data_IF_993566070634
#
_entry.id   IF_993566070634
#
_cell.length_a   1.000
_cell.length_b   1.000
_cell.length_c   1.000
_cell.angle_alpha   90.00
_cell.angle_beta   90.00
_cell.angle_gamma   90.00
#
_symmetry.space_group_name_H-M   'P 1'
#
loop_
_entity.id
_entity.type
_entity.pdbx_description
1 polymer ?
#
# COMPACT_ATOMS: atom_id res chain seq x y z
N UNK A 1 -69.13 -36.61 15.71
CA UNK A 1 -70.14 -37.01 16.05
C UNK A 1 -69.99 -38.10 17.57
N UNK A 2 -71.49 -37.67 18.65
CA UNK A 2 -71.21 -38.73 19.79
C UNK A 2 -71.21 -39.98 19.61
N UNK A 3 -69.73 -40.57 19.64
CA UNK A 3 -69.01 -41.64 19.20
C UNK A 3 -69.41 -42.48 20.78
N UNK A 4 -69.93 -44.09 20.57
CA UNK A 4 -70.47 -45.06 21.29
C UNK A 4 -69.07 -45.47 22.10
N UNK A 5 -68.64 -44.90 22.98
CA UNK A 5 -67.21 -45.37 23.73
C UNK A 5 -67.58 -46.82 24.14
N UNK A 6 -66.71 -47.91 23.71
CA UNK A 6 -66.99 -49.50 24.37
C UNK A 6 -65.70 -49.17 25.35
N UNK A 7 -66.60 -50.29 26.27
CA UNK A 7 -65.39 -50.78 27.24
C UNK A 7 -64.14 -50.89 26.84
N UNK A 8 -62.98 -50.07 27.61
CA UNK A 8 -61.62 -50.49 27.85
C UNK A 8 -61.25 -51.79 27.81
N UNK A 9 -60.93 -52.61 26.69
CA UNK A 9 -59.85 -53.58 27.05
C UNK A 9 -58.95 -53.12 28.08
N UNK A 10 -59.08 -54.40 28.96
CA UNK A 10 -57.86 -54.47 30.52
C UNK A 10 -58.05 -53.26 30.95
N UNK A 11 -59.23 -52.41 31.19
CA UNK A 11 -58.95 -51.19 32.33
C UNK A 11 -58.57 -51.21 33.35
N UNK A 12 -58.11 -50.74 33.82
CA UNK A 12 -57.25 -50.89 35.56
C UNK A 12 -58.79 -50.59 36.56
N UNK A 13 -59.58 -49.87 35.55
CA UNK A 13 -60.81 -49.52 36.83
C UNK A 13 -62.35 -50.62 36.06
N UNK A 14 -61.81 -51.60 35.30
CA UNK A 14 -62.99 -52.38 35.11
C UNK A 14 -63.98 -51.94 34.35
N UNK A 15 -65.03 -52.73 34.57
CA UNK A 15 -66.38 -51.57 34.01
C UNK A 15 -67.85 -51.90 34.63
N UNK A 16 -68.75 -51.29 34.69
CA UNK A 16 -69.74 -51.51 35.78
C UNK A 16 -70.82 -51.08 34.24
N UNK A 17 -72.11 -51.75 34.45
CA UNK A 17 -73.82 -51.63 33.58
C UNK A 17 -74.60 -51.88 34.84
N UNK A 18 -75.75 -51.73 34.53
CA UNK A 18 -76.82 -51.71 35.37
C UNK A 18 -77.88 -53.13 34.14
N UNK A 19 -78.71 -54.20 34.97
CA UNK A 19 -79.56 -54.89 34.34
C UNK A 19 -80.48 -55.14 35.05
N UNK A 20 -82.04 -55.37 34.24
CA UNK A 20 -83.13 -55.43 35.42
C UNK A 20 -83.22 -57.43 34.50
N UNK A 21 -83.94 -57.99 35.46
CA UNK A 21 -84.20 -59.34 35.24
C UNK A 21 -85.88 -59.65 35.37
N UNK A 22 -86.46 -60.49 34.69
CA UNK A 22 -87.48 -60.88 34.74
C UNK A 22 -87.94 -62.07 35.54
N UNK A 23 -89.40 -62.13 36.62
CA UNK A 23 -89.44 -62.61 37.49
C UNK A 23 -89.94 -64.14 36.81
N UNK A 24 -89.46 -65.05 37.27
CA UNK A 24 -89.57 -66.61 36.34
C UNK A 24 -91.34 -66.35 36.75
N UNK A 25 -92.28 -66.43 37.43
CA UNK A 25 -93.56 -66.15 36.94
C UNK A 25 -94.10 -64.64 36.04
N UNK A 26 -94.40 -64.73 35.17
CA UNK A 26 -94.35 -63.60 34.12
C UNK A 26 -95.70 -62.89 34.72
N UNK A 27 -95.71 -61.69 35.84
CA UNK A 27 -96.26 -60.68 35.97
C UNK A 27 -96.57 -59.43 35.46
N UNK A 28 -95.69 -59.20 34.47
CA UNK A 28 -95.42 -57.94 33.39
C UNK A 28 -94.58 -57.23 34.04
N UNK A 29 -94.13 -57.19 35.18
CA UNK A 29 -92.98 -56.49 35.78
C UNK A 29 -91.65 -56.98 35.71
N UNK A 30 -90.34 -56.11 36.30
CA UNK A 30 -89.29 -56.71 36.17
C UNK A 30 -89.22 -56.75 37.88
N UNK A 31 -88.32 -58.28 38.10
CA UNK A 31 -88.04 -58.82 39.27
C UNK A 31 -87.66 -57.84 40.23
N UNK A 32 -88.43 -57.24 41.68
CA UNK A 32 -88.16 -56.88 42.80
C UNK A 32 -87.14 -57.27 43.75
N UNK A 33 -85.68 -56.50 43.42
CA UNK A 33 -84.71 -57.02 45.07
C UNK A 33 -84.64 -58.65 44.66
N UNK A 34 -84.54 -58.79 43.25
CA UNK A 34 -83.81 -60.30 43.01
C UNK A 34 -82.28 -60.67 43.77
N UNK A 35 -82.52 -61.75 44.35
CA UNK A 35 -81.69 -62.38 45.65
C UNK A 35 -80.37 -63.20 44.24
N UNK A 36 -78.99 -63.12 44.69
CA UNK A 36 -77.95 -63.45 44.16
C UNK A 36 -77.20 -64.45 44.82
N UNK A 37 -77.06 -65.86 44.51
CA UNK A 37 -75.43 -66.36 45.33
C UNK A 37 -74.49 -67.04 44.35
N UNK A 38 -73.51 -67.12 44.65
CA UNK A 38 -72.30 -67.36 43.76
C UNK A 38 -73.02 -68.50 43.21
N UNK A 39 -72.34 -68.32 41.60
CA UNK A 39 -72.94 -69.28 40.85
C UNK A 39 -74.12 -69.02 40.12
N UNK A 40 -74.86 -67.80 40.14
CA UNK A 40 -76.40 -67.42 39.54
C UNK A 40 -75.76 -66.79 38.35
N UNK A 41 -74.36 -65.58 38.49
CA UNK A 41 -74.00 -65.15 37.65
C UNK A 41 -72.52 -65.38 37.21
N UNK A 42 -72.61 -66.00 35.60
CA UNK A 42 -71.32 -66.50 35.23
C UNK A 42 -70.80 -65.78 33.70
N UNK A 43 -69.81 -65.70 33.79
CA UNK A 43 -68.68 -64.75 33.16
C UNK A 43 -67.81 -65.97 31.89
N UNK A 44 -68.41 -65.93 30.50
CA UNK A 44 -67.06 -66.56 29.20
C UNK A 44 -66.83 -65.15 28.75
N UNK A 45 -65.12 -65.27 28.79
CA UNK A 45 -64.11 -64.42 27.75
C UNK A 45 -64.09 -65.06 27.04
N UNK A 46 -64.20 -64.25 25.89
CA UNK A 46 -64.05 -64.63 24.23
C UNK A 46 -64.47 -66.42 24.48
N UNK A 47 -65.46 -66.77 24.92
CA UNK A 47 -66.16 -67.78 24.22
C UNK A 47 -65.29 -69.53 25.29
N UNK A 48 -64.66 -68.79 26.87
CA UNK A 48 -63.71 -69.33 27.52
C UNK A 48 -64.62 -70.14 28.51
N UNK A 49 -64.21 -71.13 29.39
CA UNK A 49 -65.15 -71.67 30.49
C UNK A 49 -65.76 -70.76 31.12
N UNK A 50 -67.54 -71.22 31.62
CA UNK A 50 -67.96 -70.11 32.41
C UNK A 50 -67.05 -70.34 33.33
N UNK A 51 -67.20 -69.11 34.31
CA UNK A 51 -66.60 -68.43 35.73
C UNK A 51 -67.71 -67.88 36.53
N UNK A 52 -67.30 -67.87 37.49
CA UNK A 52 -68.09 -66.70 38.74
C UNK A 52 -67.79 -65.46 38.25
N UNK A 53 -68.13 -64.68 38.46
CA UNK A 53 -68.44 -63.23 38.07
C UNK A 53 -67.15 -62.97 40.02
N UNK A 54 -65.84 -62.33 39.63
CA UNK A 54 -65.33 -62.00 40.63
C UNK A 54 -66.05 -60.94 41.78
N UNK A 55 -66.96 -59.95 41.49
CA UNK A 55 -67.89 -59.40 42.50
C UNK A 55 -69.26 -60.01 42.32
N UNK A 56 -70.31 -60.21 43.16
CA UNK A 56 -71.36 -60.96 42.90
C UNK A 56 -72.42 -59.71 42.29
N UNK A 57 -73.23 -59.69 41.78
CA UNK A 57 -74.04 -58.87 41.12
C UNK A 57 -74.98 -58.22 42.41
N UNK A 58 -74.93 -56.95 42.71
CA UNK A 58 -76.12 -56.28 43.86
C UNK A 58 -76.69 -55.44 43.41
N UNK A 59 -78.25 -55.68 43.92
CA UNK A 59 -79.02 -54.42 43.76
C UNK A 59 -79.29 -53.30 44.01
N UNK A 60 -78.54 -52.58 43.35
CA UNK A 60 -78.72 -50.62 43.54
C UNK A 60 -79.39 -49.43 42.81
N UNK A 61 -80.09 -49.17 43.45
CA UNK A 61 -79.98 -48.42 44.53
C UNK A 61 -81.00 -50.10 45.33
N UNK A 62 -80.65 -50.40 46.85
CA UNK A 62 -81.90 -51.33 47.72
C UNK A 62 -82.56 -51.35 47.36
N UNK A 63 -83.37 -52.36 47.08
CA UNK A 63 -85.58 -52.70 47.20
C UNK A 63 -85.23 -52.30 45.48
N UNK A 64 -84.18 -51.82 44.50
CA UNK A 64 -84.55 -51.46 43.06
C UNK A 64 -85.21 -52.89 42.44
N UNK A 65 -85.12 -52.02 40.71
CA UNK A 65 -85.36 -53.51 39.93
C UNK A 65 -84.25 -53.34 39.11
N UNK A 66 -83.31 -52.58 39.82
CA UNK A 66 -82.06 -52.75 39.06
C UNK A 66 -80.26 -53.58 39.72
N UNK A 67 -79.60 -53.99 39.03
CA UNK A 67 -78.92 -55.01 39.40
C UNK A 67 -77.64 -54.48 38.86
N UNK A 68 -76.98 -53.99 39.80
CA UNK A 68 -75.39 -53.30 39.35
C UNK A 68 -74.30 -55.29 39.44
N UNK A 69 -73.55 -54.44 38.13
CA UNK A 69 -72.79 -55.69 37.88
C UNK A 69 -71.57 -55.06 37.25
N UNK A 70 -70.05 -55.20 38.29
CA UNK A 70 -69.24 -54.98 38.35
C UNK A 70 -67.78 -56.14 37.89
N UNK A 71 -67.55 -55.68 36.75
CA UNK A 71 -66.40 -55.99 35.90
C UNK A 71 -65.15 -55.51 36.32
N UNK A 72 -64.08 -56.49 37.05
CA UNK A 72 -62.62 -56.40 37.10
C UNK A 72 -61.59 -56.28 35.98
N UNK A 73 -61.41 -55.41 36.24
CA UNK A 73 -59.63 -55.50 35.03
C UNK A 73 -59.52 -56.39 34.12
N UNK A 74 -59.23 -57.82 34.93
CA UNK A 74 -58.90 -58.97 34.35
C UNK A 74 -60.68 -60.01 33.89
N UNK A 75 -61.44 -59.37 33.92
CA UNK A 75 -62.72 -59.94 33.45
C UNK A 75 -63.07 -59.00 31.92
N UNK A 76 -62.53 -57.59 32.19
CA UNK A 76 -62.64 -56.92 30.65
C UNK A 76 -61.21 -57.07 29.84
N UNK A 77 -60.84 -58.17 30.29
CA UNK A 77 -59.60 -58.28 29.48
C UNK A 77 -59.38 -59.41 28.29
N UNK A 78 -61.04 -59.39 27.46
CA UNK A 78 -61.65 -59.85 26.31
C UNK A 78 -62.08 -59.10 25.32
N UNK A 79 -62.19 -59.54 24.03
CA UNK A 79 -62.72 -58.66 23.16
C UNK A 79 -64.06 -58.75 22.92
N UNK A 80 -64.22 -60.23 23.32
CA UNK A 80 -66.03 -60.22 23.77
C UNK A 80 -66.78 -61.01 24.74
N UNK A 81 -67.32 -60.33 25.90
CA UNK A 81 -67.38 -60.90 26.90
C UNK A 81 -68.76 -61.10 27.10
N UNK A 82 -69.15 -62.63 27.34
CA UNK A 82 -70.47 -63.37 27.74
C UNK A 82 -70.85 -63.31 28.94
N UNK A 83 -71.90 -62.98 29.38
CA UNK A 83 -72.75 -62.82 30.85
C UNK A 83 -73.84 -63.62 30.59
N UNK A 84 -73.77 -64.51 31.57
CA UNK A 84 -74.89 -65.66 31.77
C UNK A 84 -75.36 -65.47 33.06
N UNK A 85 -76.80 -64.76 32.70
CA UNK A 85 -77.94 -65.08 34.68
C UNK A 85 -78.43 -66.43 34.46
N UNK A 86 -78.62 -66.71 35.61
CA UNK A 86 -79.42 -67.74 35.69
C UNK A 86 -79.60 -68.89 37.10
N UNK A 87 -80.77 -68.44 38.05
CA UNK A 87 -81.08 -68.54 39.16
C UNK A 87 -80.65 -70.60 39.66
N UNK A 88 -79.47 -70.03 39.82
CA UNK A 88 -79.29 -71.95 40.41
C UNK A 88 -79.50 -72.40 41.34
N UNK A 89 -80.24 -71.85 42.56
CA UNK A 89 -81.04 -72.46 43.64
C UNK A 89 -81.99 -70.85 43.61
N UNK A 90 -83.55 -71.42 43.78
CA UNK A 90 -84.17 -70.11 44.04
C UNK A 90 -85.56 -70.24 43.16
N UNK A 91 -85.34 -70.22 41.52
CA UNK A 91 -86.06 -69.49 40.39
C UNK A 91 -86.80 -68.65 40.65
N UNK A 92 -86.20 -67.76 41.11
CA UNK A 92 -87.14 -65.96 41.64
C UNK A 92 -86.83 -65.47 39.72
N UNK A 93 -85.80 -65.49 38.91
CA UNK A 93 -86.44 -64.99 37.82
C UNK A 93 -85.54 -65.90 36.40
N UNK A 94 -86.01 -65.15 35.52
CA UNK A 94 -85.60 -65.82 34.05
C UNK A 94 -84.35 -65.40 33.90
N UNK A 95 -83.58 -66.38 32.76
CA UNK A 95 -82.51 -66.70 32.28
C UNK A 95 -82.13 -65.60 31.43
N UNK A 96 -81.13 -65.02 31.75
CA UNK A 96 -80.18 -63.54 30.69
C UNK A 96 -78.79 -63.90 30.06
N UNK A 97 -78.71 -63.28 29.01
CA UNK A 97 -77.83 -63.17 28.30
C UNK A 97 -77.29 -62.01 28.11
N UNK A 98 -75.73 -61.35 28.44
CA UNK A 98 -75.50 -60.20 27.86
C UNK A 98 -74.24 -60.28 26.85
N UNK A 99 -74.06 -59.71 26.26
CA UNK A 99 -72.25 -59.18 25.48
C UNK A 99 -72.15 -58.32 25.12
N UNK A 100 -70.62 -57.61 25.55
CA UNK A 100 -70.39 -56.98 25.79
C UNK A 100 -68.89 -57.23 24.74
N UNK A 101 -68.69 -55.50 24.13
CA UNK A 101 -67.59 -55.68 23.03
C UNK A 101 -66.60 -54.87 24.24
N UNK A 102 -65.55 -55.01 23.95
CA UNK A 102 -64.22 -54.06 24.35
C UNK A 102 -63.66 -54.05 23.28
N UNK A 103 -62.78 -52.85 23.33
CA UNK A 103 -61.72 -52.04 22.64
C UNK A 103 -60.62 -51.86 22.82
N UNK A 104 -59.33 -51.95 22.21
CA UNK A 104 -58.17 -51.59 23.00
C UNK A 104 -57.79 -49.94 23.21
N UNK A 105 -58.35 -49.61 22.69
CA UNK A 105 -58.26 -47.76 22.75
C UNK A 105 -59.51 -47.25 22.03
N UNK A 106 -59.81 -46.37 22.63
CA UNK A 106 -60.91 -45.23 22.23
C UNK A 106 -60.62 -44.11 21.58
N UNK A 107 -61.29 -43.11 21.13
CA UNK A 107 -61.31 -41.81 20.92
C UNK A 107 -60.09 -41.24 21.20
N UNK A 108 -60.25 -41.33 22.50
CA UNK A 108 -59.25 -40.47 23.93
C UNK A 108 -58.04 -40.72 23.81
N UNK A 109 -57.77 -41.93 23.11
CA UNK A 109 -56.16 -42.55 22.63
C UNK A 109 -55.86 -42.48 21.15
N UNK A 110 -56.65 -41.80 20.22
CA UNK A 110 -56.10 -41.40 19.11
C UNK A 110 -55.07 -40.24 18.70
N UNK A 111 -54.06 -40.86 18.76
CA UNK A 111 -52.71 -40.92 18.54
C UNK A 111 -52.28 -40.06 20.60
N UNK A 112 -51.78 -40.62 20.96
CA UNK A 112 -51.19 -40.40 22.31
C UNK A 112 -50.34 -38.55 22.34
N UNK A 113 -51.33 -37.58 22.46
CA UNK A 113 -50.98 -36.06 22.35
C UNK A 113 -49.37 -35.73 21.77
N UNK A 114 -48.47 -36.70 22.69
CA UNK A 114 -47.06 -36.47 22.72
C UNK A 114 -46.58 -36.56 20.89
N UNK A 115 -46.81 -37.67 20.13
CA UNK A 115 -46.78 -37.45 18.19
C UNK A 115 -47.26 -36.55 18.27
N UNK A 116 -48.22 -35.84 17.89
CA UNK A 116 -48.68 -34.45 17.48
C UNK A 116 -47.80 -32.93 18.10
N UNK A 117 -47.65 -33.32 19.37
CA UNK A 117 -46.74 -32.42 20.12
C UNK A 117 -45.32 -32.46 19.57
N UNK A 118 -44.59 -33.57 19.16
CA UNK A 118 -43.72 -33.53 18.37
C UNK A 118 -43.51 -33.54 16.91
N UNK A 119 -44.56 -33.23 16.27
CA UNK A 119 -44.70 -33.09 15.16
C UNK A 119 -44.82 -31.22 15.29
N UNK A 120 -45.49 -30.61 15.92
CA UNK A 120 -45.90 -29.28 16.48
C UNK A 120 -44.94 -28.76 16.42
N UNK A 121 -43.85 -29.21 17.24
CA UNK A 121 -42.73 -29.28 17.98
C UNK A 121 -41.52 -28.77 16.52
N UNK A 122 -41.56 -29.53 15.90
CA UNK A 122 -40.56 -29.48 14.50
C UNK A 122 -41.14 -28.54 13.59
N UNK A 123 -42.55 -28.31 13.78
CA UNK A 123 -43.14 -27.00 12.38
C UNK A 123 -43.06 -25.97 13.05
N UNK A 124 -42.45 -25.80 14.44
CA UNK A 124 -42.47 -24.33 15.05
C UNK A 124 -41.22 -23.84 14.84
N UNK A 125 -39.92 -25.15 14.91
CA UNK A 125 -38.48 -24.82 15.06
C UNK A 125 -38.17 -24.90 13.03
N UNK A 126 -39.13 -24.84 12.60
CA UNK A 126 -38.77 -25.00 10.92
C UNK A 126 -39.35 -23.92 10.55
N UNK A 127 -40.53 -23.16 11.32
CA UNK A 127 -40.92 -22.04 10.95
C UNK A 127 -40.00 -20.61 11.35
N UNK A 128 -39.13 -21.16 12.70
CA UNK A 128 -38.73 -20.10 13.37
C UNK A 128 -37.46 -19.62 12.53
N UNK A 129 -37.11 -21.32 11.78
CA UNK A 129 -35.35 -21.16 11.15
C UNK A 129 -35.66 -20.90 9.64
N UNK A 130 -37.02 -20.47 8.85
CA UNK A 130 -37.35 -20.17 7.80
C UNK A 130 -37.57 -18.93 7.70
N UNK A 131 -37.30 -18.20 6.97
CA UNK A 131 -37.89 -16.83 6.92
C UNK A 131 -39.76 -16.99 6.71
N UNK A 132 -40.25 -15.90 7.37
CA UNK A 132 -41.65 -15.95 7.92
C UNK A 132 -42.34 -15.82 6.72
N UNK A 133 -41.30 -15.61 4.99
CA UNK A 133 -42.49 -15.57 4.21
C UNK A 133 -41.58 -16.14 2.71
N UNK A 134 -41.62 -17.35 2.55
CA UNK A 134 -41.12 -17.74 1.33
C UNK A 134 -41.36 -17.24 -0.14
N UNK A 135 -40.87 -16.42 -0.45
CA UNK A 135 -41.08 -15.72 -1.21
C UNK A 135 -41.29 -16.41 -3.16
N UNK A 136 -41.98 -16.52 -3.35
CA UNK A 136 -41.86 -17.84 -4.59
C UNK A 136 -41.29 -19.27 -3.78
N UNK A 137 -41.09 -19.84 -3.09
CA UNK A 137 -40.17 -21.10 -2.46
C UNK A 137 -38.52 -20.41 -2.24
N UNK A 138 -38.44 -19.40 -2.21
CA UNK A 138 -37.18 -18.95 -2.34
C UNK A 138 -37.00 -18.48 -0.86
N UNK A 139 -35.56 -18.72 0.32
CA UNK A 139 -35.47 -18.51 1.98
C UNK A 139 -35.04 -16.78 1.38
N UNK A 140 -35.72 -15.75 1.73
CA UNK A 140 -35.57 -14.73 2.29
C UNK A 140 -34.45 -14.32 3.42
N UNK A 141 -32.81 -14.74 3.17
CA UNK A 141 -32.06 -15.16 4.14
C UNK A 141 -31.06 -13.31 4.33
N UNK A 142 -30.64 -12.87 5.46
CA UNK A 142 -30.28 -11.69 5.63
C UNK A 142 -28.52 -12.82 5.54
N UNK A 143 -27.89 -12.62 4.58
CA UNK A 143 -26.68 -13.48 4.77
C UNK A 143 -25.25 -12.24 5.43
N UNK A 144 -24.70 -13.13 6.32
CA UNK A 144 -23.32 -12.28 6.67
C UNK A 144 -22.54 -12.39 6.16
N UNK A 145 -21.11 -12.30 7.21
CA UNK A 145 -19.56 -12.43 6.06
C UNK A 145 -20.27 -13.90 5.46
N UNK A 146 -19.68 -13.93 4.08
CA UNK A 146 -19.80 -14.77 3.35
C UNK A 146 -18.35 -15.36 3.21
N UNK A 147 -18.17 -17.13 3.33
CA UNK A 147 -16.58 -17.48 3.29
C UNK A 147 -16.55 -17.15 1.73
N UNK A 148 -14.83 -17.43 1.28
CA UNK A 148 -14.22 -17.50 0.06
C UNK A 148 -14.97 -18.33 -0.57
N UNK A 149 -15.50 -17.81 -1.97
CA UNK A 149 -15.93 -18.72 -2.74
C UNK A 149 -17.37 -19.02 -2.88
N UNK A 150 -18.04 -18.36 -1.91
CA UNK A 150 -19.43 -19.01 -1.68
C UNK A 150 -20.42 -18.05 -3.21
N UNK A 151 -19.57 -16.97 -3.48
CA UNK A 151 -20.18 -16.28 -4.56
C UNK A 151 -19.49 -16.46 -5.72
N UNK A 152 -19.96 -17.60 -6.24
CA UNK A 152 -18.46 -18.05 -7.09
C UNK A 152 -19.27 -17.54 -8.77
N UNK A 153 -18.57 -17.53 -10.25
CA UNK A 153 -19.40 -16.83 -11.25
C UNK A 153 -20.83 -17.72 -11.94
N UNK A 154 -20.23 -18.92 -11.11
CA UNK A 154 -21.71 -20.43 -11.20
C UNK A 154 -22.95 -19.63 -10.42
N UNK A 155 -22.78 -18.80 -9.57
CA UNK A 155 -23.50 -18.72 -8.40
C UNK A 155 -24.36 -17.41 -8.93
N UNK A 156 -23.95 -16.34 -9.82
CA UNK A 156 -24.60 -15.95 -10.46
C UNK A 156 -25.02 -15.73 -11.21
N UNK A 157 -25.82 -15.94 -11.91
CA UNK A 157 -26.74 -16.06 -12.83
C UNK A 157 -26.71 -14.80 -14.20
N UNK A 158 -26.14 -15.19 -15.67
CA UNK A 158 -26.32 -14.07 -16.42
C UNK A 158 -27.50 -12.91 -16.16
N UNK A 159 -26.90 -11.21 -16.49
CA UNK A 159 -27.70 -10.59 -15.98
C UNK A 159 -28.38 -10.51 -14.66
N UNK A 160 -27.71 -11.06 -13.60
CA UNK A 160 -28.73 -11.33 -12.50
C UNK A 160 -27.91 -9.50 -11.77
N UNK A 161 -26.74 -9.18 -11.95
CA UNK A 161 -26.71 -8.17 -11.27
C UNK A 161 -26.22 -6.96 -12.36
N UNK A 162 -27.87 -6.15 -12.48
CA UNK A 162 -27.60 -4.98 -13.12
C UNK A 162 -27.44 -3.33 -12.48
N UNK A 163 -27.92 -2.41 -12.95
CA UNK A 163 -27.76 -1.06 -12.93
C UNK A 163 -28.68 -0.85 -11.70
N UNK A 164 -29.61 -1.93 -11.38
CA UNK A 164 -30.43 -1.78 -10.52
C UNK A 164 -29.85 -2.26 -8.85
N UNK A 165 -29.73 -2.93 -8.94
CA UNK A 165 -29.02 -3.96 -7.84
C UNK A 165 -27.14 -3.37 -7.66
N UNK A 166 -26.67 -2.81 -8.29
CA UNK A 166 -25.47 -1.97 -7.79
C UNK A 166 -25.67 -0.55 -7.41
N UNK A 167 -25.02 -0.66 -6.01
CA UNK A 167 -25.39 0.78 -5.45
C UNK A 167 -24.54 1.44 -6.49
N UNK A 168 -24.98 2.66 -6.05
CA UNK A 168 -24.44 4.06 -6.55
C UNK A 168 -22.74 4.05 -5.67
N UNK A 169 -22.41 4.44 -5.09
CA UNK A 169 -21.55 3.94 -4.45
C UNK A 169 -20.35 3.04 -5.22
N UNK A 170 -21.09 1.45 -5.20
CA UNK A 170 -20.17 0.77 -5.64
C UNK A 170 -19.61 1.14 -6.91
N UNK A 171 -20.87 1.58 -8.17
CA UNK A 171 -20.43 2.34 -9.13
C UNK A 171 -19.27 3.40 -9.42
N UNK A 172 -19.50 4.05 -8.22
CA UNK A 172 -18.25 5.46 -8.04
C UNK A 172 -17.14 4.34 -7.53
N UNK A 173 -17.06 3.66 -7.06
CA UNK A 173 -15.45 2.64 -6.72
C UNK A 173 -14.69 1.95 -7.98
N UNK A 174 -15.76 0.93 -8.60
CA UNK A 174 -15.51 0.57 -10.11
C UNK A 174 -14.72 1.53 -10.97
N UNK A 175 -15.51 2.75 -11.05
CA UNK A 175 -15.42 4.21 -12.06
C UNK A 175 -13.68 4.43 -11.43
N UNK A 176 -13.31 4.66 -10.55
CA UNK A 176 -12.49 5.39 -9.84
C UNK A 176 -11.59 4.30 -10.25
N UNK A 177 -11.41 3.11 -10.11
CA UNK A 177 -10.34 2.04 -10.75
C UNK A 177 -9.86 2.28 -12.31
N UNK A 178 -11.15 2.75 -13.18
CA UNK A 178 -11.42 3.11 -14.69
C UNK A 178 -10.68 4.21 -14.93
N UNK A 179 -9.89 4.28 -15.75
CA UNK A 179 -9.48 5.97 -16.89
C UNK A 179 -10.96 6.55 -17.07
N UNK A 180 -10.64 7.47 -16.12
CA UNK A 180 -11.66 8.46 -16.46
C UNK A 180 -11.88 8.83 -17.61
N UNK A 181 -13.31 9.83 -18.14
CA UNK A 181 -13.20 10.32 -19.62
C UNK A 181 -12.14 11.15 -19.42
N UNK A 182 -12.42 11.78 -18.55
CA UNK A 182 -11.20 13.29 -18.73
C UNK A 182 -9.74 12.89 -19.14
N UNK A 183 -9.19 11.34 -18.19
CA UNK A 183 -7.95 10.85 -18.61
C UNK A 183 -7.98 10.45 -20.14
N UNK A 184 -8.86 9.68 -20.76
CA UNK A 184 -8.59 9.52 -21.80
C UNK A 184 -9.39 11.02 -22.76
N UNK A 185 -9.13 11.85 -22.27
CA UNK A 185 -9.53 13.52 -23.56
C UNK A 185 -8.09 13.79 -23.41
N UNK A 186 -7.76 13.65 -22.08
CA UNK A 186 -6.19 14.54 -22.01
C UNK A 186 -4.94 13.38 -23.14
N UNK A 187 -5.25 12.42 -22.96
CA UNK A 187 -4.51 11.40 -24.02
C UNK A 187 -4.71 11.65 -25.48
N UNK A 188 -6.28 11.88 -25.85
CA UNK A 188 -6.50 12.12 -26.82
C UNK A 188 -6.01 13.63 -27.06
N UNK A 189 -6.43 14.69 -26.49
CA UNK A 189 -5.37 15.47 -26.99
C UNK A 189 -3.77 15.74 -27.29
N UNK A 190 -3.23 14.96 -26.35
CA UNK A 190 -1.86 14.41 -26.48
C UNK A 190 -1.45 13.73 -28.06
N UNK A 191 -2.41 12.72 -28.22
CA UNK A 191 -2.04 12.52 -29.52
C UNK A 191 -2.48 13.40 -30.54
N UNK A 192 -3.49 14.04 -30.78
CA UNK A 192 -3.64 15.11 -31.74
C UNK A 192 -3.14 16.42 -31.98
N UNK A 193 -2.18 16.45 -30.75
CA UNK A 193 -0.74 17.82 -31.14
C UNK A 193 0.28 16.60 -31.70
N UNK A 194 0.50 15.73 -32.14
CA UNK A 194 1.16 14.62 -32.85
C UNK A 194 1.16 15.44 -34.04
N UNK A 195 2.59 15.57 -34.93
CA UNK A 195 2.15 16.24 -36.16
C UNK A 195 2.09 14.88 -37.23
N UNK A 196 0.55 15.36 -37.94
CA UNK A 196 0.05 14.00 -38.80
C UNK A 196 1.46 14.05 -39.94
N UNK A 197 1.75 12.49 -40.66
CA UNK A 197 2.33 12.29 -41.70
C UNK A 197 2.16 13.61 -43.30
N UNK A 198 1.46 14.21 -43.04
CA UNK A 198 1.01 15.13 -43.86
C UNK A 198 1.86 16.72 -43.76
N UNK A 199 1.70 17.15 -41.85
CA UNK A 199 2.48 18.04 -41.49
C UNK A 199 3.86 17.90 -42.04
N UNK A 200 4.15 16.41 -41.41
CA UNK A 200 5.95 16.31 -41.91
C UNK A 200 6.33 15.87 -43.23
N UNK A 201 5.61 15.91 -44.05
CA UNK A 201 5.97 15.80 -45.49
C UNK A 201 5.79 17.52 -45.49
N UNK A 202 4.86 18.16 -45.34
CA UNK A 202 4.51 19.52 -45.89
C UNK A 202 5.83 20.45 -45.01
N UNK A 203 6.83 20.11 -43.55
CA UNK A 203 7.52 21.17 -43.29
C UNK A 203 8.88 20.29 -43.89
N UNK A 204 8.90 18.91 -44.52
CA UNK A 204 10.66 18.72 -44.87
C UNK A 204 10.35 18.97 -46.31
N UNK A 205 9.45 18.78 -47.06
CA UNK A 205 9.22 19.62 -48.22
C UNK A 205 9.79 21.21 -48.42
N UNK A 206 9.28 22.09 -47.08
CA UNK A 206 10.05 23.19 -46.99
C UNK A 206 11.60 23.43 -46.79
N UNK A 207 11.85 22.96 -45.88
CA UNK A 207 13.33 22.40 -45.79
C UNK A 207 14.13 22.01 -46.57
N UNK A 208 13.87 21.44 -47.59
CA UNK A 208 14.33 21.19 -48.90
C UNK A 208 14.33 22.00 -49.97
N UNK A 209 13.17 22.49 -49.97
CA UNK A 209 13.75 24.11 -50.93
C UNK A 209 14.31 24.97 -50.25
N UNK A 210 13.86 25.53 -48.99
CA UNK A 210 15.15 26.35 -48.62
C UNK A 210 16.64 25.51 -48.40
N UNK A 211 17.14 24.65 -48.44
CA UNK A 211 18.10 24.51 -48.50
C UNK A 211 18.76 24.29 -50.43
N UNK A 212 17.82 23.62 -51.09
CA UNK A 212 18.21 23.76 -52.35
C UNK A 212 18.29 25.15 -52.71
N UNK A 213 17.65 26.63 -52.41
CA UNK A 213 17.75 27.58 -52.47
C UNK A 213 19.07 28.44 -51.90
N UNK A 214 19.73 27.52 -50.96
CA UNK A 214 21.04 28.19 -50.46
C UNK A 214 21.85 27.29 -51.39
N UNK A 215 21.89 26.34 -51.94
CA UNK A 215 22.71 25.82 -52.77
C UNK A 215 23.13 26.49 -54.15
N UNK A 216 21.79 26.42 -54.45
CA UNK A 216 21.67 27.41 -55.64
C UNK A 216 22.62 28.92 -55.60
N UNK A 217 22.07 29.80 -54.61
CA UNK A 217 22.82 30.72 -54.23
C UNK A 217 24.67 30.56 -53.96
N UNK A 218 25.05 29.89 -53.47
CA UNK A 218 26.37 28.71 -53.37
C UNK A 218 26.67 28.84 -54.47
N UNK A 219 26.16 27.83 -55.12
CA UNK A 219 26.32 27.21 -56.70
C UNK A 219 26.68 28.80 -57.89
N UNK A 220 25.76 29.74 -57.58
CA UNK A 220 25.92 30.89 -58.28
C UNK A 220 27.27 31.75 -57.84
N UNK A 221 27.77 31.64 -56.67
CA UNK A 221 28.98 32.29 -56.25
C UNK A 221 30.10 31.47 -56.80
N UNK A 222 29.97 30.40 -56.83
CA UNK A 222 31.06 28.69 -57.02
C UNK A 222 31.59 29.36 -58.25
N UNK A 223 30.07 29.20 -59.00
CA UNK A 223 29.98 29.40 -61.20
C UNK A 223 30.88 30.29 -61.04
N UNK A 224 31.14 31.47 -60.60
CA UNK A 224 31.30 32.89 -60.76
C UNK A 224 33.15 33.53 -60.53
N UNK A 225 33.41 32.05 -59.66
CA UNK A 225 35.07 31.95 -59.77
C UNK A 225 35.80 31.65 -60.89
N UNK A 226 36.81 32.22 -61.06
CA UNK A 226 38.13 31.28 -62.23
C UNK A 226 37.65 29.77 -61.97
N UNK A 227 37.92 29.20 -63.18
CA UNK A 227 37.97 27.50 -63.23
C UNK A 227 38.95 27.10 -62.33
N UNK A 228 39.99 27.90 -62.06
CA UNK A 228 41.51 28.15 -61.56
C UNK A 228 41.55 28.93 -60.73
N UNK A 229 40.90 29.29 -59.54
CA UNK A 229 41.23 30.95 -58.57
C UNK A 229 42.45 31.06 -58.29
N UNK A 230 43.39 30.27 -58.36
CA UNK A 230 45.09 30.07 -58.39
C UNK A 230 45.66 30.24 -59.12
N UNK A 231 44.95 30.19 -60.62
CA UNK A 231 45.64 29.80 -62.06
C UNK A 231 46.63 31.19 -62.18
N UNK A 232 47.74 31.11 -61.77
CA UNK A 232 49.27 31.81 -61.98
C UNK A 232 49.03 32.47 -63.51
N UNK A 233 48.34 31.01 -64.20
CA UNK A 233 48.84 31.22 -66.13
C UNK A 233 47.55 32.17 -66.17
N UNK A 234 46.24 32.98 -66.22
CA UNK A 234 45.48 34.55 -65.93
C UNK A 234 46.20 35.49 -65.73
N UNK A 235 46.75 35.84 -64.34
CA UNK A 235 48.05 37.10 -63.76
C UNK A 235 49.19 36.91 -64.68
N UNK A 236 49.33 35.70 -65.77
CA UNK A 236 50.73 36.07 -66.01
C UNK A 236 50.48 35.77 -67.54
N UNK A 237 49.23 35.90 -67.83
CA UNK A 237 48.62 36.49 -69.23
C UNK A 237 48.42 37.63 -69.21
N UNK A 238 47.47 38.35 -67.76
CA UNK A 238 47.70 39.78 -67.90
C UNK A 238 49.23 40.39 -67.79
N UNK A 239 50.02 39.60 -67.37
CA UNK A 239 51.43 40.25 -67.65
C UNK A 239 52.45 40.21 -68.45
N UNK A 240 52.02 39.35 -69.59
CA UNK A 240 52.61 39.06 -70.56
C UNK A 240 51.89 39.99 -71.79
N UNK A 241 50.96 40.30 -71.82
CA UNK A 241 49.92 41.22 -72.23
C UNK A 241 50.35 42.93 -71.97
N UNK A 242 51.00 42.74 -70.52
CA UNK A 242 51.70 43.80 -70.27
C UNK A 242 53.04 44.15 -70.54
N UNK A 243 53.71 43.24 -70.82
CA UNK A 243 55.33 42.89 -71.16
C UNK A 243 55.09 43.26 -73.09
N UNK A 244 53.97 42.71 -73.09
CA UNK A 244 54.11 42.64 -74.89
C UNK A 244 53.67 44.11 -75.54
N UNK A 245 53.53 45.23 -74.41
CA UNK A 245 53.58 46.71 -74.80
C UNK A 245 54.48 47.12 -74.70
N UNK A 246 55.59 46.18 -74.47
CA UNK A 246 56.84 47.13 -74.16
C UNK A 246 57.70 47.86 -74.90
N UNK A 247 57.31 47.76 -76.29
CA UNK A 247 57.72 48.82 -77.66
C UNK A 247 57.21 49.98 -77.36
N UNK A 248 58.10 51.03 -77.45
CA UNK A 248 57.76 52.41 -77.70
C UNK A 248 56.34 53.02 -77.03
N UNK A 249 55.38 52.69 -77.14
CA UNK A 249 53.90 52.83 -76.79
C UNK A 249 53.70 53.50 -75.32
N UNK A 250 54.69 52.29 -74.26
CA UNK A 250 54.41 53.00 -73.18
C UNK A 250 54.76 54.42 -72.73
N UNK A 251 55.86 54.84 -73.21
CA UNK A 251 56.43 56.27 -72.89
C UNK A 251 55.32 57.28 -73.28
N UNK A 252 54.36 57.23 -73.75
CA UNK A 252 53.35 58.22 -74.10
C UNK A 252 52.33 57.76 -72.86
N UNK A 253 51.82 56.59 -72.60
CA UNK A 253 50.88 56.02 -71.50
C UNK A 253 51.00 56.56 -70.70
N UNK A 254 52.06 56.33 -69.58
CA UNK A 254 51.80 56.58 -68.01
C UNK A 254 52.56 57.56 -67.71
N UNK A 255 53.05 58.51 -68.60
CA UNK A 255 54.25 59.55 -67.88
C UNK A 255 55.58 58.99 -66.78
N UNK A 256 55.71 57.64 -66.77
CA UNK A 256 57.07 56.97 -66.22
C UNK A 256 58.16 56.77 -67.31
N UNK A 257 59.33 57.44 -66.60
CA UNK A 257 60.43 57.83 -66.85
C UNK A 257 61.09 56.23 -67.90
N UNK A 258 61.55 56.07 -68.86
CA UNK A 258 62.80 54.57 -69.19
C UNK A 258 64.04 55.07 -68.58
N UNK A 259 64.32 55.93 -68.24
CA UNK A 259 65.55 56.09 -67.76
C UNK A 259 66.12 55.91 -66.68
N UNK A 260 67.18 54.69 -67.25
CA UNK A 260 67.98 53.91 -65.67
C UNK A 260 68.79 54.83 -65.20
N UNK A 261 69.24 54.21 -63.92
CA UNK A 261 70.06 54.71 -62.73
C UNK A 261 71.32 56.07 -62.79
N UNK A 262 71.74 55.62 -64.40
CA UNK A 262 72.68 56.76 -64.75
C UNK A 262 71.97 57.97 -65.16
N UNK A 263 71.08 57.84 -66.46
CA UNK A 263 70.37 58.57 -67.14
C UNK A 263 69.65 59.62 -65.59
N UNK A 264 68.81 59.01 -64.82
CA UNK A 264 68.84 59.93 -63.76
C UNK A 264 69.26 60.53 -63.01
N UNK A 265 70.97 60.39 -62.95
CA UNK A 265 71.63 60.56 -62.04
C UNK A 265 72.75 61.95 -63.07
N UNK A 266 72.53 61.32 -64.01
CA UNK A 266 72.98 62.65 -65.00
C UNK A 266 71.90 63.96 -65.01
N UNK A 267 70.59 63.73 -65.21
CA UNK A 267 69.50 64.75 -65.04
C UNK A 267 69.52 65.66 -63.81
N UNK A 268 69.23 64.35 -62.54
CA UNK A 268 69.86 65.17 -61.29
C UNK A 268 70.85 65.94 -60.98
N UNK A 269 72.29 65.84 -61.89
CA UNK A 269 73.30 66.53 -61.81
C UNK A 269 72.88 68.01 -62.31
N UNK A 270 72.47 68.12 -63.58
CA UNK A 270 72.22 69.14 -64.38
C UNK A 270 71.16 70.04 -63.52
N UNK A 271 69.90 69.73 -63.34
CA UNK A 271 69.03 69.97 -62.02
C UNK A 271 69.31 70.73 -60.83
N UNK A 272 70.37 69.90 -60.64
CA UNK A 272 70.90 70.28 -59.22
C UNK A 272 72.04 71.52 -59.77
N UNK A 273 72.80 71.80 -60.54
CA UNK A 273 73.59 72.57 -61.04
C UNK A 273 73.01 74.24 -61.42
N UNK A 274 71.72 73.55 -61.68
CA UNK A 274 70.59 75.11 -62.88
C UNK A 274 70.24 75.42 -61.34
N UNK A 275 70.10 74.47 -60.57
CA UNK A 275 69.40 75.13 -59.77
C UNK A 275 70.14 75.99 -58.40
N UNK A 276 71.49 75.71 -58.84
CA UNK A 276 72.33 76.87 -58.13
C UNK A 276 73.10 75.87 -56.89
N UNK A 277 72.90 74.83 -56.96
CA UNK A 277 73.13 73.99 -55.60
C UNK A 277 74.59 72.95 -56.30
N UNK A 278 75.30 73.84 -56.38
CA UNK A 278 76.42 73.46 -56.73
C UNK A 278 77.68 73.44 -55.57
N UNK A 279 79.09 72.24 -55.86
CA UNK A 279 79.47 71.48 -54.83
C UNK A 279 80.03 72.79 -54.37
N UNK A 280 80.65 73.70 -54.74
CA UNK A 280 81.44 74.92 -54.04
C UNK A 280 80.50 75.69 -52.79
N UNK A 281 78.66 75.78 -53.61
CA UNK A 281 78.02 76.38 -52.65
C UNK A 281 77.31 75.09 -51.27
N UNK A 282 77.67 74.09 -51.35
CA UNK A 282 77.41 73.03 -50.43
C UNK A 282 78.52 73.29 -49.31
N UNK A 283 79.55 72.99 -50.11
CA UNK A 283 81.11 73.55 -48.72
C UNK A 283 81.16 74.71 -48.31
N UNK A 284 80.37 75.33 -48.22
CA UNK A 284 80.08 77.20 -47.79
C UNK A 284 78.86 76.97 -47.04
N UNK A 285 77.48 75.97 -47.11
CA UNK A 285 76.81 76.03 -46.09
C UNK A 285 77.03 76.32 -45.07
N UNK A 286 77.37 75.28 -43.96
CA UNK A 286 78.22 75.68 -42.48
C UNK A 286 78.31 77.18 -41.93
N UNK A 287 78.98 77.63 -43.05
CA UNK A 287 79.71 79.10 -42.58
C UNK A 287 78.15 80.26 -43.13
N UNK A 288 77.39 79.69 -43.72
CA UNK A 288 76.22 80.42 -44.33
C UNK A 288 75.03 80.09 -43.02
N UNK A 289 75.26 78.93 -42.71
CA UNK A 289 73.88 78.92 -41.76
C UNK A 289 74.99 79.53 -40.33
N UNK A 290 76.14 78.99 -39.54
CA UNK A 290 76.44 79.62 -38.78
C UNK A 290 76.64 81.45 -38.58
N UNK A 291 76.72 81.84 -39.78
CA UNK A 291 76.84 83.71 -39.79
C UNK A 291 74.87 83.80 -39.83
N UNK A 292 74.46 83.38 -39.91
CA UNK A 292 72.82 83.77 -39.53
C UNK A 292 71.91 83.18 -38.39
N UNK A 293 72.67 81.95 -38.17
CA UNK A 293 71.83 82.03 -36.69
C UNK A 293 72.36 82.32 -35.45
N UNK A 294 73.38 83.85 -34.93
CA UNK A 294 73.27 84.33 -33.66
C UNK A 294 72.60 85.68 -33.68
N UNK A 295 71.41 85.71 -35.13
CA UNK A 295 70.20 86.72 -35.05
C UNK A 295 68.90 86.14 -34.85
N UNK A 296 68.61 85.18 -34.79
CA UNK A 296 67.22 84.59 -33.91
C UNK A 296 66.88 83.99 -32.87
N UNK A 297 67.56 84.62 -31.86
CA UNK A 297 66.49 84.42 -30.74
C UNK A 297 66.17 83.20 -29.29
N UNK A 298 66.45 81.62 -30.23
CA UNK A 298 65.90 80.56 -30.09
C UNK A 298 66.88 79.36 -29.00
N UNK A 299 66.56 79.10 -28.05
CA UNK A 299 67.09 78.43 -26.73
C UNK A 299 66.56 77.30 -26.67
N UNK A 300 67.37 76.10 -26.90
CA UNK A 300 66.47 74.70 -27.13
C UNK A 300 66.27 74.32 -25.40
N UNK A 301 65.08 73.52 -25.09
CA UNK A 301 65.02 72.29 -23.85
C UNK A 301 66.17 71.44 -23.07
N UNK A 302 66.04 72.14 -21.78
CA UNK A 302 67.32 71.43 -21.32
C UNK A 302 67.13 69.92 -21.08
N UNK A 303 68.58 69.19 -21.19
CA UNK A 303 68.32 67.55 -21.18
C UNK A 303 68.39 67.35 -19.63
N UNK A 304 68.70 67.79 -18.63
CA UNK A 304 68.66 67.63 -17.01
C UNK A 304 67.21 67.30 -16.77
N UNK A 305 66.51 68.42 -17.26
CA UNK A 305 64.94 68.07 -17.18
C UNK A 305 64.36 66.86 -17.46
N UNK A 306 64.50 66.66 -18.40
CA UNK A 306 64.28 65.19 -19.22
C UNK A 306 64.89 64.01 -18.06
N UNK A 307 66.07 64.03 -17.77
CA UNK A 307 66.96 62.91 -16.79
C UNK A 307 66.21 63.21 -16.03
N UNK A 308 65.38 63.75 -15.03
CA UNK A 308 64.96 63.77 -13.94
C UNK A 308 63.29 63.07 -14.19
N UNK A 309 63.00 63.55 -15.27
CA UNK A 309 61.63 62.64 -15.40
C UNK A 309 61.53 61.31 -15.49
N UNK A 310 62.46 61.07 -16.30
CA UNK A 310 63.00 59.19 -16.55
C UNK A 310 63.77 58.77 -15.04
N UNK A 311 64.09 59.19 -14.32
CA UNK A 311 64.28 59.23 -12.90
C UNK A 311 63.11 58.54 -11.94
N UNK A 312 61.91 59.61 -12.37
CA UNK A 312 60.87 59.59 -11.28
C UNK A 312 59.82 58.62 -12.20
N UNK A 313 59.99 58.24 -13.45
CA UNK A 313 59.25 56.90 -14.14
C UNK A 313 59.97 56.05 -13.17
N UNK A 314 61.13 55.68 -13.27
CA UNK A 314 62.08 54.83 -12.93
C UNK A 314 61.86 53.88 -11.35
N UNK A 315 61.33 55.14 -10.39
CA UNK A 315 61.10 55.10 -9.19
C UNK A 315 59.51 54.29 -8.78
N UNK A 316 58.28 54.76 -9.92
CA UNK A 316 57.16 54.74 -10.28
C UNK A 316 57.27 53.39 -10.02
N UNK A 317 58.24 52.51 -11.36
CA UNK A 317 57.87 51.40 -11.92
C UNK A 317 58.03 50.30 -10.43
N UNK A 318 59.42 50.84 -9.71
CA UNK A 318 59.70 50.19 -8.94
C UNK A 318 58.57 50.01 -7.67
N UNK A 319 58.10 51.08 -7.51
CA UNK A 319 56.93 51.00 -6.43
C UNK A 319 55.85 49.57 -7.26
N UNK A 320 55.64 49.65 -8.38
CA UNK A 320 54.71 48.76 -8.96
C UNK A 320 54.90 47.76 -9.12
N UNK A 321 56.36 47.34 -9.10
CA UNK A 321 57.01 45.73 -9.26
C UNK A 321 56.43 45.23 -7.53
N UNK A 322 56.56 45.83 -6.32
CA UNK A 322 56.61 45.81 -4.69
C UNK A 322 55.22 45.64 -4.63
N UNK A 323 54.31 46.42 -5.14
CA UNK A 323 52.62 46.06 -4.86
C UNK A 323 52.64 44.40 -5.55
N UNK A 324 52.61 44.12 -6.57
CA UNK A 324 52.69 43.04 -7.42
C UNK A 324 52.78 42.06 -6.58
N UNK A 325 54.58 42.06 -5.87
CA UNK A 325 54.88 41.16 -5.38
C UNK A 325 53.91 40.66 -3.82
N UNK A 326 53.33 41.56 -2.81
CA UNK A 326 52.28 41.51 -2.24
C UNK A 326 51.06 41.40 -1.99
N UNK A 327 50.53 41.42 -3.43
CA UNK A 327 49.48 40.90 -3.54
C UNK A 327 48.92 39.85 -4.39
N UNK A 328 50.09 39.08 -5.04
CA UNK A 328 50.35 37.75 -5.62
C UNK A 328 49.27 36.86 -5.08
N UNK A 329 49.11 36.77 -3.57
CA UNK A 329 48.61 35.63 -2.80
C UNK A 329 47.08 36.05 -2.67
N UNK A 330 46.46 37.53 -2.73
CA UNK A 330 44.97 37.65 -2.67
C UNK A 330 44.25 36.83 -3.70
N UNK A 331 43.08 36.69 -3.30
CA UNK A 331 42.37 36.31 -4.74
C UNK A 331 42.18 37.34 -5.43
N UNK A 332 41.75 36.92 -6.52
CA UNK A 332 41.65 37.70 -7.91
C UNK A 332 40.49 38.83 -7.48
N UNK A 333 39.41 38.03 -7.08
CA UNK A 333 38.32 39.43 -6.34
C UNK A 333 38.39 38.60 -4.72
N UNK A 334 38.47 40.15 -4.67
CA UNK A 334 38.39 40.14 -2.98
C UNK A 334 37.15 40.34 -2.35
N UNK A 335 36.26 39.59 -2.43
CA UNK A 335 35.05 38.74 -2.16
C UNK A 335 34.83 37.31 -2.36
N UNK A 336 36.12 36.83 -2.82
CA UNK A 336 36.08 35.69 -3.27
C UNK A 336 36.92 34.62 -1.84
N UNK A 337 35.85 33.91 -1.34
CA UNK A 337 36.44 32.94 -0.20
C UNK A 337 37.20 31.74 -0.18
N UNK A 338 37.53 31.10 -1.49
CA UNK A 338 38.07 30.16 -2.07
C UNK A 338 39.00 29.49 -0.89
N UNK A 339 40.21 31.08 -0.83
CA UNK A 339 41.48 30.68 0.23
C UNK A 339 40.68 30.43 1.48
N UNK A 340 39.93 31.27 1.98
CA UNK A 340 39.35 31.35 3.49
C UNK A 340 38.98 29.89 3.73
N UNK A 341 38.01 29.17 3.06
CA UNK A 341 36.71 28.56 2.69
C UNK A 341 38.14 26.84 2.45
N UNK A 342 38.83 27.03 2.09
CA UNK A 342 40.17 26.17 1.51
C UNK A 342 40.61 25.94 3.35
N UNK A 343 41.20 26.78 3.52
CA UNK A 343 41.61 26.93 5.19
C UNK A 343 40.65 26.87 6.22
N UNK A 344 39.61 26.91 6.04
CA UNK A 344 38.83 26.66 6.93
C UNK A 344 38.01 25.26 7.17
N UNK A 345 38.13 24.59 5.70
CA UNK A 345 37.92 23.30 5.25
C UNK A 345 39.65 22.50 5.76
N UNK A 346 40.28 22.90 5.21
CA UNK A 346 41.86 22.00 6.08
C UNK A 346 41.52 22.13 7.91
N UNK A 347 41.44 23.02 7.95
CA UNK A 347 41.24 23.20 9.62
C UNK A 347 40.37 22.22 9.89
N UNK A 348 39.53 22.17 9.74
CA UNK A 348 37.85 21.28 9.85
C UNK A 348 38.36 19.65 9.65
N UNK A 349 39.03 19.77 8.24
CA UNK A 349 39.89 18.23 8.20
C UNK A 349 40.83 17.59 8.57
N UNK A 350 41.46 18.57 9.58
CA UNK A 350 42.56 17.81 10.59
C UNK A 350 41.62 18.78 12.20
N UNK A 351 40.86 19.03 12.32
CA UNK A 351 40.23 19.07 14.20
C UNK A 351 38.91 18.07 13.70
N UNK A 352 38.16 17.60 13.26
CA UNK A 352 37.13 16.94 12.48
C UNK A 352 35.77 18.31 12.61
N UNK A 353 34.92 18.26 11.73
CA UNK A 353 33.73 19.26 11.68
C UNK A 353 32.86 18.61 13.41
N UNK A 354 32.50 19.18 14.06
CA UNK A 354 32.53 21.23 14.22
C UNK A 354 32.23 21.33 15.58
N UNK A 355 31.74 22.39 16.64
CA UNK A 355 31.54 22.43 17.33
C UNK A 355 32.36 23.04 18.83
N UNK A 356 32.18 23.10 19.44
CA UNK A 356 32.66 23.73 21.05
C UNK A 356 32.14 22.39 21.61
N UNK A 357 32.77 21.81 22.50
CA UNK A 357 32.69 20.71 23.74
C UNK A 357 33.66 19.86 23.26
N UNK A 358 33.05 18.76 21.96
CA UNK A 358 33.17 17.91 21.92
C UNK A 358 34.19 16.68 21.78
N UNK A 359 35.53 16.65 21.07
CA UNK A 359 36.30 15.17 21.62
C UNK A 359 37.62 15.43 21.96
N UNK A 360 38.54 16.19 22.24
CA UNK A 360 39.50 16.92 22.85
C UNK A 360 39.40 16.71 24.39
N UNK A 361 37.97 17.52 24.58
CA UNK A 361 37.73 17.50 26.01
C UNK A 361 37.38 16.03 26.73
N UNK A 362 36.52 14.97 25.92
CA UNK A 362 35.92 13.50 25.75
C UNK A 362 37.00 13.28 25.75
N UNK A 363 37.74 13.03 24.91
CA UNK A 363 39.01 12.17 24.94
C UNK A 363 39.73 12.36 26.17
N UNK A 364 40.37 13.30 27.08
CA UNK A 364 41.23 13.24 28.01
C UNK A 364 40.03 13.05 28.85
N UNK A 365 38.36 13.53 29.69
CA UNK A 365 38.32 13.20 30.30
C UNK A 365 37.83 11.44 30.42
N UNK A 366 38.01 10.83 29.52
CA UNK A 366 37.29 9.24 29.10
C UNK A 366 38.48 8.74 29.74
N UNK A 367 40.09 9.26 29.17
CA UNK A 367 41.38 8.55 29.53
C UNK A 367 41.34 8.49 30.50
N UNK A 368 41.20 9.88 31.59
CA UNK A 368 41.41 9.83 32.76
C UNK A 368 40.58 8.82 33.63
N UNK A 369 39.22 9.03 33.66
CA UNK A 369 38.40 8.00 33.84
C UNK A 369 38.81 6.42 33.99
N UNK A 370 38.91 5.77 32.66
CA UNK A 370 39.66 4.58 32.11
C UNK A 370 40.98 4.06 33.03
N UNK A 371 41.48 5.32 33.36
CA UNK A 371 42.82 4.91 33.98
C UNK A 371 42.44 4.51 35.34
N UNK A 372 42.14 5.34 35.61
CA UNK A 372 41.29 5.24 37.40
C UNK A 372 40.67 3.67 37.51
N UNK A 373 39.97 3.66 36.34
CA UNK A 373 39.34 2.45 36.73
C UNK A 373 39.63 1.29 36.79
N UNK A 374 40.81 1.33 35.62
CA UNK A 374 41.55 0.13 35.54
C UNK A 374 42.00 -0.08 36.60
N UNK A 375 42.94 0.79 37.48
CA UNK A 375 43.43 0.40 38.24
C UNK A 375 42.99 0.16 39.65
N UNK A 376 42.05 0.52 39.86
CA UNK A 376 41.08 -0.27 41.12
C UNK A 376 40.60 -1.21 40.65
N UNK A 377 40.29 -1.37 39.24
CA UNK A 377 39.46 -3.33 39.00
C UNK A 377 41.06 -3.89 38.89
N UNK A 378 42.02 -4.26 38.59
CA UNK A 378 43.10 -4.55 38.88
C UNK A 378 43.78 -4.96 40.25
N UNK A 379 42.92 -4.20 40.84
CA UNK A 379 43.29 -4.62 42.62
C UNK A 379 41.98 -5.66 43.04
N UNK A 380 41.50 -6.24 42.45
CA UNK A 380 40.38 -6.88 42.73
C UNK A 380 40.82 -8.52 42.05
N UNK A 381 40.98 -9.40 42.64
CA UNK A 381 41.11 -11.00 42.44
C UNK A 381 39.95 -11.40 42.44
N UNK A 382 39.96 -12.75 41.50
CA UNK A 382 38.54 -13.37 41.41
C UNK A 382 39.27 -14.78 40.71
N UNK A 383 38.61 -15.48 41.45
CA UNK A 383 39.63 -17.45 41.38
C UNK A 383 38.34 -17.60 40.30
N UNK A 384 37.17 -17.27 40.47
CA UNK A 384 36.02 -17.66 39.88
C UNK A 384 35.64 -16.68 38.75
N UNK A 385 35.39 -16.42 37.66
CA UNK A 385 34.70 -15.23 36.74
C UNK A 385 33.59 -14.48 37.53
N UNK A 386 33.90 -12.93 37.98
CA UNK A 386 32.73 -12.18 38.24
C UNK A 386 32.35 -12.25 40.00
N UNK A 387 33.09 -13.02 40.41
CA UNK A 387 32.86 -13.10 42.10
C UNK A 387 34.12 -12.15 42.93
N UNK A 388 33.91 -11.29 43.58
CA UNK A 388 35.04 -10.78 44.51
C UNK A 388 35.42 -11.69 45.71
N UNK A 389 36.64 -11.86 45.58
CA UNK A 389 37.08 -12.42 47.20
C UNK A 389 37.98 -11.57 47.38
N UNK A 390 37.67 -11.23 48.77
CA UNK A 390 38.07 -10.91 49.76
C UNK A 390 37.71 -11.13 51.45
N UNK A 391 38.74 -11.83 51.59
CA UNK A 391 38.81 -12.33 52.97
C UNK A 391 39.76 -11.64 53.97
N UNK A 392 39.77 -11.95 55.28
CA UNK A 392 40.25 -11.04 56.48
C UNK A 392 41.14 -12.52 56.98
N UNK A 393 42.03 -13.38 57.10
CA UNK A 393 42.52 -14.63 57.46
C UNK A 393 42.96 -14.02 58.87
N UNK A 394 42.96 -13.12 59.43
CA UNK A 394 43.63 -12.59 60.82
C UNK A 394 43.57 -11.71 61.30
N UNK A 395 43.86 -11.49 62.63
CA UNK A 395 43.74 -10.45 63.56
C UNK A 395 45.16 -10.32 64.10
N UNK A 396 46.28 -9.50 63.68
CA UNK A 396 47.40 -9.60 64.53
C UNK A 396 48.04 -11.33 64.79
N UNK A 397 48.10 -11.75 63.70
CA UNK A 397 48.75 -13.55 63.84
C UNK A 397 47.51 -14.25 64.78
N UNK A 398 46.74 -13.71 65.39
CA UNK A 398 45.35 -14.28 65.97
C UNK A 398 44.33 -14.11 64.87
N UNK A 399 45.27 -15.55 64.39
CA UNK A 399 43.61 -15.70 63.06
C UNK A 399 42.44 -15.58 64.13
N UNK A 400 42.12 -14.93 63.00
CA UNK A 400 40.63 -14.69 63.63
C UNK A 400 39.87 -15.81 63.19
N UNK A 401 39.62 -16.74 64.09
CA UNK A 401 38.96 -17.86 64.47
C UNK A 401 37.13 -18.05 64.70
N UNK A 402 37.28 -16.26 64.77
CA UNK A 402 35.81 -15.61 64.99
C UNK A 402 34.96 -15.50 63.57
N UNK A 403 33.43 -16.03 63.41
CA UNK A 403 33.04 -15.52 62.36
C UNK A 403 32.73 -14.20 62.02
N UNK A 404 33.07 -13.57 62.99
CA UNK A 404 32.77 -11.94 62.84
C UNK A 404 31.31 -11.79 63.46
N UNK A 405 30.53 -12.54 64.76
CA UNK A 405 29.45 -11.70 65.62
C UNK A 405 30.38 -11.88 66.85
N UNK A 406 29.68 -10.85 67.76
CA UNK A 406 30.01 -9.81 68.93
C UNK A 406 29.78 -10.52 70.22
N UNK A 407 30.66 -11.48 70.56
CA UNK A 407 30.38 -12.67 71.43
C UNK A 407 32.04 -13.40 70.96
N UNK A 408 32.41 -13.95 70.01
CA UNK A 408 33.83 -14.24 69.57
C UNK A 408 33.60 -14.01 68.30
N UNK A 409 33.83 -12.33 67.98
CA UNK A 409 33.77 -11.67 66.88
C UNK A 409 35.25 -12.12 65.54
N UNK A 410 36.30 -12.12 66.28
CA UNK A 410 37.43 -12.24 65.92
C UNK A 410 38.56 -12.73 66.55
N UNK A 411 38.13 -13.86 67.40
CA UNK A 411 39.91 -14.34 68.61
C UNK A 411 40.37 -14.90 68.07
N UNK A 412 41.44 -15.50 68.76
CA UNK A 412 42.26 -17.02 68.76
C UNK A 412 41.74 -17.61 69.20
N UNK A 413 41.91 -19.39 69.20
CA UNK A 413 41.73 -20.20 69.69
C UNK A 413 42.62 -20.28 71.09
N UNK A 414 41.75 -20.20 72.28
CA UNK A 414 42.72 -21.36 73.07
C UNK A 414 43.21 -22.42 73.22
#
# INVERSE_FOLDING_TARGET
MSSYLPIVKNGAAGAIFYVSLAPRTANGQWQSNPTFAAGDVKISLDGGALANLNTLPVVTPASSKLVKVTLSQAETNSDNITIIFSDAAGAEWCDLTINLQTAAKQFDDLATQASVDAVQSDTNDIQTRVPAALVSGRIDASVGAMANDVLTNAAIAADAIGSGELATSAVTEIQSGLATDSAVATLQTSVDDLPTNEELTTALAGADDAVLAQVALVKAKTDNLPADPADASDIAAAFVSLASHGDSAWSTATGFSTLDAAAVNAEVGTALVDAGVTMARMAHLDADVSTRLPASGYTAPDNASIATIDGKATTILAGVVAIDSKTANLPSDPADQSLVIAAADAVMARLGAPAGVSLSADVGAVKADTGAVKTKTDSLSFTVSGQVDANMQSINDTLLTGDGSTGDKFGPAP
#
